data_IF_235986165471
#
_entry.id   IF_235986165471
#
_cell.length_a   1.000
_cell.length_b   1.000
_cell.length_c   1.000
_cell.angle_alpha   90.00
_cell.angle_beta   90.00
_cell.angle_gamma   90.00
#
_symmetry.space_group_name_H-M   'P 1'
#
loop_
_entity.id
_entity.type
_entity.pdbx_description
1 polymer ?
#
# COMPACT_ATOMS: atom_id res chain seq x y z
N UNK A 1 23.30 -72.51 -17.51
CA UNK A 1 22.87 -71.29 -17.30
C UNK A 1 22.25 -71.00 -15.96
N UNK A 2 22.85 -70.85 -15.03
CA UNK A 2 22.18 -70.45 -13.48
C UNK A 2 21.61 -69.32 -13.15
N UNK A 3 20.40 -69.82 -12.96
CA UNK A 3 19.38 -68.68 -12.70
C UNK A 3 19.79 -68.30 -11.36
N UNK A 4 20.36 -67.01 -10.92
CA UNK A 4 20.13 -66.33 -9.58
C UNK A 4 18.91 -65.66 -9.31
N UNK A 5 18.03 -66.86 -8.38
CA UNK A 5 16.39 -66.04 -8.15
C UNK A 5 17.35 -65.06 -7.47
N UNK A 6 17.07 -63.63 -7.38
CA UNK A 6 16.48 -62.50 -6.84
C UNK A 6 15.80 -62.69 -5.49
N UNK A 7 15.77 -62.64 -4.24
CA UNK A 7 15.59 -63.21 -3.35
C UNK A 7 14.92 -61.52 -2.88
N UNK A 8 13.44 -61.15 -3.23
CA UNK A 8 12.61 -60.18 -3.31
C UNK A 8 12.38 -59.98 -1.88
N UNK A 9 13.01 -59.33 -0.89
CA UNK A 9 12.66 -58.47 0.90
C UNK A 9 11.45 -57.94 0.80
N UNK A 10 10.61 -59.27 1.24
CA UNK A 10 9.01 -58.33 1.88
C UNK A 10 8.96 -57.53 2.98
N UNK A 11 8.83 -56.57 2.65
CA UNK A 11 8.81 -55.00 3.97
C UNK A 11 7.56 -55.38 4.72
N UNK A 12 7.94 -55.67 6.04
CA UNK A 12 7.15 -55.49 7.00
C UNK A 12 5.93 -54.74 7.22
N UNK A 13 4.76 -54.40 7.92
CA UNK A 13 3.65 -53.41 7.80
C UNK A 13 4.25 -52.51 9.43
N UNK A 14 5.55 -53.41 9.82
CA UNK A 14 6.06 -52.71 10.88
C UNK A 14 7.19 -51.25 10.54
N UNK A 15 7.56 -52.22 9.71
CA UNK A 15 8.33 -50.74 8.95
C UNK A 15 8.38 -49.72 7.64
N UNK A 16 6.90 -49.73 7.39
CA UNK A 16 6.34 -49.45 6.78
C UNK A 16 5.33 -47.75 7.96
N UNK A 17 4.95 -48.77 8.98
CA UNK A 17 4.49 -47.88 10.36
C UNK A 17 5.47 -46.73 10.69
N UNK A 18 6.46 -47.51 10.43
CA UNK A 18 7.66 -46.15 11.13
C UNK A 18 7.90 -45.30 10.41
N UNK A 19 8.64 -46.15 9.16
CA UNK A 19 8.32 -44.65 8.14
C UNK A 19 7.60 -43.40 7.88
N UNK A 20 6.09 -44.02 7.61
CA UNK A 20 5.36 -43.09 7.86
C UNK A 20 5.15 -42.01 9.18
N UNK A 21 5.61 -42.63 10.06
CA UNK A 21 5.49 -41.66 11.91
C UNK A 21 6.43 -41.09 11.49
N UNK A 22 7.76 -41.51 11.03
CA UNK A 22 8.88 -40.30 11.13
C UNK A 22 8.63 -39.10 9.67
N UNK A 23 7.80 -39.39 8.42
CA UNK A 23 8.03 -38.40 7.65
C UNK A 23 6.74 -37.62 8.41
N UNK A 24 5.68 -38.18 8.81
CA UNK A 24 4.86 -37.26 9.24
C UNK A 24 4.99 -36.33 10.57
N UNK A 25 5.81 -36.91 11.56
CA UNK A 25 6.73 -35.92 12.04
C UNK A 25 7.82 -34.65 11.78
N UNK A 26 8.17 -34.91 10.64
CA UNK A 26 9.36 -34.41 10.10
C UNK A 26 8.59 -33.38 9.29
N UNK A 27 7.27 -33.67 8.66
CA UNK A 27 6.46 -32.71 8.10
C UNK A 27 5.75 -31.77 9.11
N UNK A 28 5.32 -32.30 10.05
CA UNK A 28 4.59 -31.48 10.69
C UNK A 28 5.68 -30.37 11.59
N UNK A 29 6.64 -30.86 11.88
CA UNK A 29 8.22 -30.05 12.68
C UNK A 29 8.45 -28.85 11.32
N UNK A 30 8.52 -29.06 9.48
CA UNK A 30 8.55 -27.78 8.82
C UNK A 30 8.26 -27.10 8.23
N UNK A 31 6.51 -28.35 8.16
CA UNK A 31 5.41 -26.48 7.98
C UNK A 31 5.17 -25.73 8.43
N UNK A 32 5.26 -25.29 9.53
CA UNK A 32 5.53 -23.99 10.47
C UNK A 32 6.20 -23.25 10.36
N UNK A 33 8.07 -24.21 9.82
CA UNK A 33 9.10 -23.73 9.72
C UNK A 33 9.20 -22.62 8.91
N UNK A 34 8.82 -23.48 7.66
CA UNK A 34 8.90 -23.02 6.01
C UNK A 34 7.57 -22.00 5.48
N UNK A 35 6.21 -21.75 6.51
CA UNK A 35 5.81 -20.64 6.49
C UNK A 35 6.50 -19.76 7.20
N UNK A 36 6.66 -19.62 8.30
CA UNK A 36 7.38 -18.35 9.00
C UNK A 36 8.66 -17.68 7.96
N UNK A 37 9.14 -18.68 7.35
CA UNK A 37 10.75 -18.30 6.56
C UNK A 37 9.87 -17.31 5.20
N UNK A 38 8.44 -17.76 5.05
CA UNK A 38 8.05 -17.29 3.61
C UNK A 38 7.16 -15.78 4.02
N UNK A 39 7.06 -16.22 5.33
CA UNK A 39 6.36 -14.40 5.91
C UNK A 39 7.51 -13.66 6.28
N UNK A 40 8.37 -14.06 6.49
CA UNK A 40 9.72 -13.14 6.62
C UNK A 40 10.50 -12.49 5.82
N UNK A 41 10.48 -13.98 4.24
CA UNK A 41 10.75 -13.17 2.88
C UNK A 41 9.64 -11.99 2.84
N UNK A 42 8.47 -12.58 2.57
CA UNK A 42 7.59 -11.25 2.25
C UNK A 42 7.33 -9.82 2.90
N UNK A 43 7.72 -9.95 4.38
CA UNK A 43 7.63 -8.57 4.88
C UNK A 43 8.93 -7.94 4.63
N UNK A 44 9.76 -8.72 4.33
CA UNK A 44 11.38 -8.18 3.45
C UNK A 44 11.23 -7.71 1.92
N UNK A 45 10.15 -8.16 1.25
CA UNK A 45 9.77 -7.33 -0.12
C UNK A 45 9.36 -6.45 0.40
N UNK A 46 7.79 -6.31 1.25
CA UNK A 46 7.08 -5.03 1.51
C UNK A 46 8.06 -4.03 1.97
N UNK A 47 8.80 -4.21 2.92
CA UNK A 47 10.31 -3.47 3.38
C UNK A 47 11.28 -2.90 1.91
N UNK A 48 11.67 -3.64 1.23
CA UNK A 48 12.24 -2.98 -0.18
C UNK A 48 11.61 -2.46 -0.95
N UNK A 49 10.54 -2.25 -0.78
CA UNK A 49 9.39 -1.93 -1.96
C UNK A 49 9.23 -0.08 -1.18
N UNK A 50 8.72 -0.36 0.14
CA UNK A 50 9.04 1.38 0.95
C UNK A 50 10.04 1.55 0.76
N UNK A 51 11.23 1.25 0.93
CA UNK A 51 12.76 1.38 0.75
C UNK A 51 13.21 2.18 -1.03
N UNK A 52 12.20 1.68 -1.82
CA UNK A 52 12.01 2.15 -3.33
C UNK A 52 11.78 3.29 -3.26
N UNK A 53 10.45 3.08 -3.14
CA UNK A 53 9.29 4.13 -2.87
C UNK A 53 9.88 5.87 -2.08
N UNK A 54 10.70 5.38 -1.05
CA UNK A 54 11.41 6.34 -0.37
C UNK A 54 12.74 7.08 -1.01
N UNK A 55 13.67 6.33 -1.63
CA UNK A 55 14.04 6.67 -2.58
C UNK A 55 14.03 7.76 -3.65
N UNK A 56 12.63 7.10 -4.29
CA UNK A 56 11.78 7.79 -5.37
C UNK A 56 11.99 8.83 -4.83
N UNK A 57 11.26 9.10 -3.80
CA UNK A 57 10.56 10.43 -2.85
C UNK A 57 11.58 11.77 -3.17
N UNK A 58 13.00 10.75 -2.62
CA UNK A 58 14.10 11.77 -2.55
C UNK A 58 14.52 12.20 -3.72
N UNK A 59 14.89 11.24 -4.65
CA UNK A 59 15.07 11.66 -5.83
C UNK A 59 14.15 12.93 -6.87
N UNK A 60 13.00 12.29 -6.10
CA UNK A 60 11.83 13.36 -7.25
C UNK A 60 12.12 14.69 -6.48
N UNK A 61 12.40 15.06 -4.95
CA UNK A 61 12.43 16.00 -4.57
C UNK A 61 13.98 16.94 -4.94
N UNK A 62 14.91 16.21 -4.98
CA UNK A 62 16.19 16.53 -5.46
C UNK A 62 15.99 17.38 -6.92
N UNK A 63 14.81 16.34 -7.63
CA UNK A 63 14.95 17.50 -9.04
C UNK A 63 13.66 17.95 -9.36
N UNK A 64 13.08 18.55 -8.50
CA UNK A 64 11.82 19.49 -7.79
C UNK A 64 11.46 20.20 -6.86
N UNK A 65 12.75 20.25 -5.93
CA UNK A 65 12.79 21.18 -4.75
C UNK A 65 11.65 20.85 -3.89
N UNK A 66 10.99 20.10 -4.01
CA UNK A 66 9.63 19.76 -3.17
C UNK A 66 9.13 18.33 -3.31
N UNK A 67 8.69 17.64 -2.58
CA UNK A 67 8.07 15.96 -2.03
C UNK A 67 6.89 16.16 -3.23
N UNK A 68 6.66 15.59 -4.03
CA UNK A 68 5.60 15.52 -4.79
C UNK A 68 4.10 15.37 -4.00
N UNK A 69 3.00 16.45 -4.43
CA UNK A 69 1.69 16.08 -3.92
C UNK A 69 1.03 14.82 -3.98
N UNK A 70 0.70 15.01 -3.16
CA UNK A 70 -0.59 13.65 -2.92
C UNK A 70 -1.53 13.16 -3.75
N UNK A 71 -2.15 14.44 -4.57
CA UNK A 71 -2.74 14.33 -5.98
C UNK A 71 -3.07 16.15 -6.25
N UNK A 72 -2.62 16.29 -7.57
CA UNK A 72 -2.65 17.74 -8.54
C UNK A 72 -4.45 18.21 -9.16
N UNK A 73 -4.72 19.44 -8.73
CA UNK A 73 -6.17 19.50 -9.54
C UNK A 73 -5.76 20.92 -9.86
N UNK A 74 -5.17 20.53 -11.20
CA UNK A 74 -5.29 21.97 -11.87
C UNK A 74 -6.16 23.10 -11.93
N UNK A 75 -5.43 24.24 -11.18
CA UNK A 75 -6.48 25.68 -11.66
C UNK A 75 -7.32 25.73 -12.80
N UNK A 76 -8.72 25.99 -12.44
CA UNK A 76 -10.04 25.90 -13.93
C UNK A 76 -10.72 25.12 -14.26
N UNK A 77 -9.50 23.63 -13.90
CA UNK A 77 -9.89 22.46 -14.13
C UNK A 77 -11.41 21.95 -12.80
N UNK A 78 -12.20 21.54 -14.13
CA UNK A 78 -13.61 20.81 -13.38
C UNK A 78 -13.19 20.04 -12.17
N UNK A 79 -13.80 20.94 -10.60
CA UNK A 79 -13.84 20.13 -10.03
C UNK A 79 -14.82 18.96 -9.49
N UNK A 80 -15.27 18.15 -10.70
CA UNK A 80 -15.26 16.81 -10.71
C UNK A 80 -14.42 16.24 -11.33
N UNK A 81 -13.15 16.89 -11.67
CA UNK A 81 -11.75 15.71 -12.87
C UNK A 81 -11.20 14.83 -11.46
N UNK A 82 -10.82 13.55 -11.48
CA UNK A 82 -9.82 13.23 -10.63
C UNK A 82 -8.76 13.50 -11.06
N UNK A 83 -7.52 13.25 -9.36
CA UNK A 83 -6.73 14.01 -10.07
C UNK A 83 -5.46 12.72 -10.03
N UNK A 84 -4.85 13.14 -10.71
CA UNK A 84 -3.44 12.39 -10.08
C UNK A 84 -2.36 12.34 -9.49
N UNK A 85 -1.86 11.18 -8.51
CA UNK A 85 -2.06 10.75 -7.32
C UNK A 85 -0.36 10.79 -7.25
N UNK A 86 0.37 11.11 -6.30
CA UNK A 86 1.81 10.73 -5.46
C UNK A 86 2.32 9.76 -6.11
N UNK A 87 1.87 8.53 -6.35
CA UNK A 87 2.21 7.32 -6.96
C UNK A 87 2.77 7.25 -8.51
N UNK A 88 1.96 8.58 -9.38
CA UNK A 88 2.42 8.87 -10.83
C UNK A 88 3.75 9.17 -10.77
N UNK A 89 3.83 10.77 -10.18
CA UNK A 89 4.45 11.18 -10.32
C UNK A 89 6.29 10.66 -9.67
N UNK A 90 6.23 9.88 -9.16
CA UNK A 90 7.49 8.89 -8.76
C UNK A 90 8.21 7.69 -9.42
N UNK A 91 6.89 7.44 -10.69
CA UNK A 91 7.16 6.25 -11.57
C UNK A 91 8.41 6.44 -12.46
N UNK A 92 9.16 7.45 -12.59
CA UNK A 92 10.56 7.64 -13.35
C UNK A 92 11.64 7.12 -12.45
N UNK A 93 11.74 7.42 -10.81
CA UNK A 93 12.10 6.89 -10.25
C UNK A 93 12.21 5.62 -9.74
N UNK A 94 11.35 4.89 -10.10
CA UNK A 94 10.48 3.44 -10.18
C UNK A 94 11.18 2.54 -11.19
N UNK A 95 11.79 2.98 -12.22
CA UNK A 95 12.22 2.80 -13.67
C UNK A 95 10.64 1.98 -14.12
N UNK A 96 9.90 3.17 -14.26
CA UNK A 96 8.31 2.73 -15.04
C UNK A 96 8.55 4.18 -15.65
N UNK A 97 9.39 4.62 -16.18
CA UNK A 97 9.13 5.74 -17.22
C UNK A 97 8.28 5.90 -18.30
N UNK A 98 8.36 4.81 -19.04
CA UNK A 98 7.14 4.21 -19.98
C UNK A 98 5.94 4.35 -19.50
N UNK A 99 5.92 3.78 -18.65
CA UNK A 99 4.08 3.89 -17.81
C UNK A 99 3.57 5.58 -17.71
N UNK A 100 4.22 6.37 -16.81
CA UNK A 100 4.52 7.77 -16.97
C UNK A 100 4.29 8.79 -18.10
N UNK A 101 5.15 8.50 -19.66
CA UNK A 101 4.85 8.88 -20.45
C UNK A 101 3.48 8.91 -21.16
N UNK A 102 3.49 7.17 -20.81
CA UNK A 102 1.93 6.87 -21.36
C UNK A 102 0.81 7.61 -20.16
N UNK A 103 0.79 7.60 -19.36
CA UNK A 103 -0.34 8.50 -19.13
C UNK A 103 -0.27 10.21 -19.20
N UNK A 104 1.04 10.43 -19.27
CA UNK A 104 0.85 12.15 -19.43
C UNK A 104 0.00 12.74 -20.87
N UNK A 105 0.34 11.65 -21.96
CA UNK A 105 -0.38 11.36 -22.68
C UNK A 105 -1.60 11.32 -22.97
N UNK A 106 -2.00 9.95 -22.36
CA UNK A 106 -3.40 9.76 -22.35
C UNK A 106 -4.33 10.63 -21.27
N UNK A 107 -3.75 11.02 -20.43
CA UNK A 107 -4.71 12.33 -19.51
C UNK A 107 -4.39 13.34 -19.86
N UNK A 108 -3.87 14.11 -21.22
CA UNK A 108 -3.88 15.47 -21.82
C UNK A 108 -3.12 16.22 -20.17
N UNK A 109 -1.69 15.37 -20.28
CA UNK A 109 -0.38 16.10 -18.91
C UNK A 109 -1.21 16.29 -17.49
N UNK A 110 -1.51 14.65 -17.18
CA UNK A 110 -2.19 14.56 -15.57
C UNK A 110 -3.29 14.72 -15.15
N UNK A 111 -3.87 15.39 -16.42
CA UNK A 111 -5.43 16.18 -15.90
C UNK A 111 -6.74 14.76 -16.26
N UNK A 112 -6.71 14.26 -15.57
CA UNK A 112 -7.29 12.65 -15.46
C UNK A 112 -8.99 13.10 -15.28
N UNK A 113 -9.69 12.97 -16.69
CA UNK A 113 -11.28 12.98 -16.51
C UNK A 113 -12.13 11.58 -16.54
N UNK A 114 -12.28 11.14 -15.83
CA UNK A 114 -13.02 9.87 -15.47
C UNK A 114 -14.26 9.42 -16.28
N UNK A 115 -14.97 11.22 -16.44
CA UNK A 115 -16.41 10.75 -17.06
C UNK A 115 -16.41 11.27 -18.85
N UNK A 116 -15.02 10.21 -19.21
CA UNK A 116 -14.76 10.16 -20.89
C UNK A 116 -14.77 9.03 -20.82
N UNK A 117 -15.64 8.40 -22.32
CA UNK A 117 -14.95 7.20 -22.84
C UNK A 117 -13.54 6.66 -23.27
N UNK A 118 -12.59 7.46 -22.22
CA UNK A 118 -10.84 6.89 -23.00
C UNK A 118 -10.35 5.81 -22.07
N UNK A 119 -10.92 4.76 -23.23
CA UNK A 119 -10.77 3.79 -22.80
C UNK A 119 -8.85 2.79 -22.73
N UNK A 120 -8.42 3.98 -23.23
CA UNK A 120 -6.58 3.82 -23.44
C UNK A 120 -6.23 4.08 -21.81
N UNK A 121 -6.93 5.32 -21.56
CA UNK A 121 -6.43 5.67 -19.96
C UNK A 121 -7.20 5.04 -18.66
N UNK A 122 -8.28 4.44 -19.07
CA UNK A 122 -8.90 3.04 -18.54
C UNK A 122 -8.28 1.54 -17.74
N UNK A 123 -7.39 0.72 -19.57
CA UNK A 123 -6.05 0.33 -19.38
C UNK A 123 -4.94 0.40 -18.85
N UNK A 124 -4.42 1.48 -19.00
CA UNK A 124 -3.31 2.26 -17.99
C UNK A 124 -3.67 2.00 -16.68
N UNK A 125 -4.54 1.99 -15.99
CA UNK A 125 -5.18 2.49 -14.82
C UNK A 125 -5.71 1.12 -14.27
N UNK A 126 -5.57 0.52 -14.99
CA UNK A 126 -6.10 -0.94 -14.81
C UNK A 126 -4.06 -2.07 -14.57
N UNK A 127 -3.55 -1.28 -15.14
CA UNK A 127 -1.99 -2.12 -14.59
C UNK A 127 -1.45 -2.31 -13.51
N UNK A 128 -0.86 -3.25 -13.55
CA UNK A 128 -0.11 -3.70 -11.95
C UNK A 128 1.17 -3.39 -12.00
N UNK A 129 1.18 -2.04 -10.86
CA UNK A 129 2.42 -1.68 -10.53
C UNK A 129 3.09 -2.68 -9.49
N UNK A 130 4.19 -3.21 -9.92
CA UNK A 130 4.63 -4.15 -9.05
C UNK A 130 5.18 -3.07 -7.77
N UNK A 131 6.15 -2.22 -7.78
CA UNK A 131 6.54 -1.34 -6.90
C UNK A 131 5.43 -1.23 -5.79
N UNK A 132 3.92 -1.49 -6.17
CA UNK A 132 2.97 -1.16 -4.96
C UNK A 132 2.39 -2.23 -4.91
N UNK A 133 2.94 -2.92 -4.88
CA UNK A 133 2.23 -4.33 -4.34
C UNK A 133 2.81 -4.92 -3.22
N UNK A 134 2.46 -5.52 -2.01
CA UNK A 134 3.06 -6.13 -0.61
C UNK A 134 3.01 -7.68 -1.11
N UNK A 135 3.66 -8.41 -1.15
CA UNK A 135 3.26 -10.21 -1.57
C UNK A 135 2.69 -10.36 -0.43
N UNK A 136 2.64 -9.83 0.76
CA UNK A 136 1.48 -10.29 1.89
C UNK A 136 0.24 -10.29 1.35
N UNK A 137 -0.34 -9.45 0.48
CA UNK A 137 -1.57 -8.81 0.56
C UNK A 137 -1.94 -9.61 -1.05
N UNK A 138 -2.15 -11.28 -0.82
CA UNK A 138 -2.21 -11.51 -2.83
C UNK A 138 -3.30 -11.77 -3.13
N UNK A 139 -3.62 -10.13 -4.30
CA UNK A 139 -4.40 -10.25 -5.28
C UNK A 139 -4.38 -10.37 -6.77
N UNK A 140 -5.03 -10.11 -7.72
CA UNK A 140 -4.88 -10.01 -9.02
C UNK A 140 -4.25 -8.43 -9.20
N UNK A 141 -3.76 -8.11 -8.54
CA UNK A 141 -3.33 -6.49 -8.47
C UNK A 141 -4.37 -5.56 -8.71
N UNK A 142 -5.83 -5.58 -8.83
CA UNK A 142 -6.72 -5.31 -8.98
C UNK A 142 -7.23 -4.78 -7.73
N UNK A 143 -7.71 -3.22 -7.76
CA UNK A 143 -8.51 -3.11 -6.17
C UNK A 143 -10.34 -3.05 -6.54
N UNK A 144 -10.79 -3.97 -5.62
CA UNK A 144 -11.86 -4.30 -5.56
C UNK A 144 -13.11 -3.40 -4.72
N UNK A 145 -12.15 -2.72 -4.15
CA UNK A 145 -13.05 -1.80 -3.03
C UNK A 145 -13.47 -0.67 -3.88
N UNK A 146 -12.52 0.17 -4.39
CA UNK A 146 -12.64 1.69 -4.68
C UNK A 146 -12.58 0.88 -6.46
N UNK A 147 -13.81 1.92 -6.84
CA UNK A 147 -14.16 1.72 -8.33
C UNK A 147 -13.62 3.55 -9.23
N UNK A 148 -13.80 3.39 -10.20
CA UNK A 148 -13.42 4.38 -10.82
C UNK A 148 -14.99 4.92 -11.49
N UNK A 149 -15.96 5.25 -10.80
CA UNK A 149 -17.74 5.71 -11.17
C UNK A 149 -17.17 6.39 -12.89
N UNK A 150 -17.71 5.98 -13.57
CA UNK A 150 -18.26 6.75 -15.15
C UNK A 150 -19.66 7.17 -15.24
N UNK A 151 -20.06 7.98 -15.17
CA UNK A 151 -21.74 7.77 -15.90
C UNK A 151 -22.32 7.47 -17.06
N UNK A 152 -20.93 7.44 -18.03
CA UNK A 152 -20.99 7.44 -19.13
C UNK A 152 -20.77 5.58 -19.60
N UNK A 153 -19.67 4.86 -19.06
CA UNK A 153 -19.29 3.57 -19.62
C UNK A 153 -19.34 2.92 -18.33
N UNK A 154 -19.92 2.98 -17.04
CA UNK A 154 -20.13 2.16 -16.00
C UNK A 154 -18.89 2.19 -14.72
N UNK A 155 -19.10 1.58 -13.68
CA UNK A 155 -18.14 1.60 -12.55
C UNK A 155 -16.73 0.26 -13.58
N UNK A 156 -15.46 1.16 -13.19
CA UNK A 156 -14.18 0.49 -13.87
C UNK A 156 -13.33 -0.09 -12.15
N UNK A 157 -13.44 -0.63 -12.58
CA UNK A 157 -11.83 -1.11 -11.61
C UNK A 157 -10.65 -1.02 -11.94
N UNK A 158 -9.97 -0.22 -11.55
CA UNK A 158 -8.48 -0.22 -11.56
C UNK A 158 -7.43 -0.81 -10.55
N UNK A 159 -6.10 -0.75 -11.15
CA UNK A 159 -4.89 -1.47 -10.01
C UNK A 159 -4.68 -0.77 -8.80
N UNK A 160 -4.30 -1.68 -8.15
CA UNK A 160 -4.14 -1.34 -6.49
C UNK A 160 -3.19 -0.86 -6.31
N UNK A 161 -2.92 -0.08 -5.45
CA UNK A 161 -1.83 -0.11 -4.40
C UNK A 161 -1.63 -0.61 -3.07
N UNK A 162 -0.77 -1.10 -2.24
CA UNK A 162 -0.58 -1.71 -0.83
C UNK A 162 0.26 -0.56 -0.21
N UNK A 163 0.46 0.63 -0.83
CA UNK A 163 1.06 1.55 0.01
C UNK A 163 -0.04 2.86 0.00
N UNK A 164 0.22 3.65 0.63
CA UNK A 164 -0.67 5.14 0.99
C UNK A 164 0.26 6.13 1.45
N UNK A 165 -0.07 7.43 1.04
CA UNK A 165 0.33 8.48 1.48
C UNK A 165 0.31 8.97 3.04
N UNK A 166 0.44 9.46 3.47
CA UNK A 166 0.43 10.07 4.88
C UNK A 166 -0.40 11.24 4.53
N UNK A 167 -2.03 11.39 5.06
CA UNK A 167 -2.52 12.63 4.41
C UNK A 167 -2.04 13.96 4.72
N UNK A 168 -2.06 14.60 6.41
CA UNK A 168 -0.76 15.20 6.82
C UNK A 168 -0.05 15.90 6.57
N UNK A 169 0.92 15.05 5.29
CA UNK A 169 1.95 15.62 4.75
C UNK A 169 1.75 16.00 3.51
N UNK A 170 0.84 15.06 2.62
CA UNK A 170 0.49 15.07 1.89
C UNK A 170 -1.28 15.20 1.23
N UNK A 171 -1.22 16.82 0.58
CA UNK A 171 -2.85 16.61 0.55
C UNK A 171 -2.70 17.70 -1.20
N UNK A 172 -3.66 17.72 -1.45
CA UNK A 172 -3.89 18.30 -2.51
C UNK A 172 -3.06 20.04 -3.13
N UNK A 173 -2.19 19.71 -4.32
CA UNK A 173 -1.67 20.66 -4.51
C UNK A 173 -0.25 20.86 -3.77
N UNK A 174 0.00 19.94 -2.71
CA UNK A 174 1.26 19.81 -1.75
C UNK A 174 2.31 20.35 -2.50
N UNK A 175 3.20 21.20 -1.69
CA UNK A 175 4.76 21.61 -2.27
C UNK A 175 5.41 21.51 -1.05
N UNK A 176 5.51 20.29 -0.10
CA UNK A 176 6.11 20.17 0.96
C UNK A 176 7.76 20.05 0.63
N UNK A 177 8.45 20.72 1.22
CA UNK A 177 9.72 21.06 1.35
C UNK A 177 10.54 19.85 2.40
N UNK A 178 11.90 19.79 2.24
CA UNK A 178 12.26 18.97 3.54
C UNK A 178 12.68 19.72 4.84
N UNK A 179 12.56 21.36 4.51
CA UNK A 179 12.69 22.03 5.49
C UNK A 179 11.59 22.51 6.26
N UNK A 180 10.26 22.23 6.01
CA UNK A 180 9.27 22.18 6.43
C UNK A 180 8.48 21.26 7.43
N UNK A 181 9.55 20.22 7.37
CA UNK A 181 9.37 18.81 8.56
C UNK A 181 10.08 19.06 9.41
N UNK A 182 9.90 20.09 10.46
CA UNK A 182 10.50 20.66 11.84
C UNK A 182 10.60 19.64 13.07
N UNK A 183 9.65 18.59 12.56
CA UNK A 183 9.71 17.61 13.75
C UNK A 183 10.88 16.15 13.40
N UNK A 184 11.78 16.34 12.64
CA UNK A 184 12.89 15.67 11.99
C UNK A 184 12.42 14.77 10.84
N UNK A 185 13.49 14.53 9.77
CA UNK A 185 12.77 13.96 8.79
C UNK A 185 12.75 12.33 8.98
N UNK A 186 13.60 11.77 10.08
CA UNK A 186 13.92 10.61 10.95
C UNK A 186 12.56 10.28 12.00
N UNK A 187 11.59 11.50 11.65
CA UNK A 187 10.55 11.13 12.77
C UNK A 187 8.73 11.27 12.11
N UNK A 188 8.93 11.34 11.58
CA UNK A 188 8.14 11.97 10.35
C UNK A 188 7.84 10.87 8.95
N UNK A 189 6.57 10.20 9.25
CA UNK A 189 6.63 8.62 8.02
C UNK A 189 5.28 9.66 6.56
N UNK A 190 5.94 9.03 5.26
CA UNK A 190 5.66 9.38 4.62
C UNK A 190 4.98 8.75 3.57
N UNK A 191 5.19 7.41 3.56
CA UNK A 191 4.26 6.32 3.03
C UNK A 191 4.11 5.27 4.44
N UNK A 192 3.25 4.04 4.10
CA UNK A 192 2.63 3.19 5.16
C UNK A 192 1.96 2.24 4.49
N UNK A 193 2.21 0.92 4.70
CA UNK A 193 1.15 -0.16 4.24
C UNK A 193 -0.03 -0.17 4.00
N UNK A 194 -0.89 -0.89 3.71
CA UNK A 194 -2.58 -0.77 3.56
C UNK A 194 -2.71 -2.29 2.42
N UNK A 195 -3.36 -3.33 3.29
CA UNK A 195 -4.18 -4.19 2.87
C UNK A 195 -5.75 -4.17 2.85
N UNK A 196 -5.73 -5.06 1.72
CA UNK A 196 -7.21 -5.30 1.10
C UNK A 196 -7.84 -6.40 1.47
N UNK A 197 -7.15 -6.73 3.03
CA UNK A 197 -7.68 -7.89 3.68
C UNK A 197 -8.27 -7.36 5.08
N UNK A 198 -9.05 -8.40 5.59
CA UNK A 198 -9.69 -8.02 6.99
C UNK A 198 -10.10 -6.85 7.31
N UNK A 199 -11.38 -6.31 6.12
CA UNK A 199 -12.53 -5.53 6.01
C UNK A 199 -11.78 -4.01 5.70
N UNK A 200 -10.23 -4.05 5.79
CA UNK A 200 -9.42 -3.02 5.24
C UNK A 200 -9.89 -2.33 3.59
N UNK A 201 -9.47 -1.77 3.09
CA UNK A 201 -9.89 -1.07 1.87
C UNK A 201 -8.28 -0.46 1.12
N UNK A 202 -7.96 -1.26 0.58
CA UNK A 202 -6.14 -0.93 -0.66
C UNK A 202 -6.21 0.56 -1.11
N UNK A 203 -5.45 0.97 -1.35
CA UNK A 203 -5.72 2.04 -2.59
C UNK A 203 -5.89 2.07 -3.68
N UNK A 204 -5.75 2.95 -4.52
CA UNK A 204 -5.57 3.05 -6.13
C UNK A 204 -4.32 3.72 -6.60
N UNK A 205 -3.59 3.18 -7.24
CA UNK A 205 -1.94 3.43 -7.40
C UNK A 205 -1.92 4.67 -8.06
N UNK A 206 -3.25 4.88 -9.32
CA UNK A 206 -3.39 6.27 -9.95
C UNK A 206 -3.69 7.66 -9.62
N UNK A 207 -4.17 7.67 -8.66
CA UNK A 207 -4.95 8.83 -7.59
C UNK A 207 -5.79 8.58 -7.42
N UNK A 208 -6.41 9.82 -6.48
CA UNK A 208 -7.81 10.62 -5.96
C UNK A 208 -8.64 10.14 -7.90
N UNK A 209 -10.09 9.57 -6.74
CA UNK A 209 -11.09 9.02 -7.48
C UNK A 209 -12.33 10.09 -7.29
N UNK A 210 -13.29 9.91 -8.28
CA UNK A 210 -14.77 10.54 -8.15
C UNK A 210 -14.97 9.49 -7.22
N UNK A 211 -16.29 9.64 -5.95
CA UNK A 211 -16.74 8.32 -5.37
C UNK A 211 -18.59 9.36 -5.24
N UNK A 212 -19.16 8.12 -5.94
CA UNK A 212 -20.82 8.38 -6.09
C UNK A 212 -21.33 8.52 -7.00
N UNK A 213 -22.71 9.11 -7.17
CA UNK A 213 -23.06 10.16 -8.30
C UNK A 213 -22.92 11.47 -8.12
N UNK A 214 -22.69 12.39 -6.85
CA UNK A 214 -22.17 13.33 -6.48
C UNK A 214 -21.23 13.97 -7.44
N UNK A 215 -21.27 14.94 -8.31
CA UNK A 215 -20.58 15.18 -9.05
C UNK A 215 -19.23 15.71 -8.70
N UNK A 216 -19.30 16.35 -7.83
CA UNK A 216 -18.68 17.03 -6.57
C UNK A 216 -17.68 16.79 -5.82
N UNK A 217 -18.11 15.10 -5.32
CA UNK A 217 -17.59 14.43 -4.34
C UNK A 217 -15.91 13.80 -4.73
N UNK A 218 -14.81 13.90 -4.30
CA UNK A 218 -13.38 13.35 -4.58
C UNK A 218 -13.35 12.78 -3.36
N UNK A 219 -12.62 11.21 -3.32
CA UNK A 219 -12.04 10.98 -2.21
C UNK A 219 -11.05 10.80 -2.42
N UNK A 220 -10.13 11.32 -1.41
CA UNK A 220 -8.42 11.32 -1.43
C UNK A 220 -8.15 9.91 -0.47
N UNK A 221 -9.46 9.26 -0.12
CA UNK A 221 -9.50 7.95 0.39
C UNK A 221 -8.58 6.54 -0.26
N UNK A 222 -8.61 6.77 -1.63
CA UNK A 222 -8.21 5.67 -2.27
C UNK A 222 -6.85 5.91 -2.22
N UNK A 223 -5.95 6.91 -2.07
CA UNK A 223 -4.66 7.30 -2.18
C UNK A 223 -4.33 7.91 -0.47
N UNK A 224 -4.61 7.88 0.53
CA UNK A 224 -4.01 8.50 1.89
C UNK A 224 -4.31 7.51 2.61
N UNK A 225 -3.44 6.61 3.55
CA UNK A 225 -3.78 6.15 4.52
C UNK A 225 -3.98 7.08 5.71
N UNK A 226 -5.56 7.31 6.53
CA UNK A 226 -5.29 8.22 7.77
C UNK A 226 -4.72 7.86 9.10
N UNK A 227 -3.98 8.68 9.19
CA UNK A 227 -2.92 8.98 10.68
C UNK A 227 -3.18 9.59 12.19
N UNK A 228 -4.06 10.71 11.38
CA UNK A 228 -5.03 11.51 12.38
C UNK A 228 -6.03 11.76 12.22
N UNK A 229 -7.30 11.80 13.34
CA UNK A 229 -8.57 11.96 13.30
C UNK A 229 -9.15 13.50 12.94
N UNK A 230 -9.87 13.98 11.70
CA UNK A 230 -10.08 15.01 11.24
C UNK A 230 -11.07 15.57 12.45
N UNK A 231 -11.88 14.89 13.50
CA UNK A 231 -12.59 15.45 14.57
C UNK A 231 -13.19 14.61 15.19
N UNK A 232 -13.09 14.41 16.56
CA UNK A 232 -13.83 13.10 17.14
C UNK A 232 -13.65 12.06 18.20
N UNK A 233 -12.14 12.27 18.79
CA UNK A 233 -12.07 10.80 19.10
C UNK A 233 -11.85 9.72 18.20
N UNK A 234 -12.07 9.53 17.11
CA UNK A 234 -12.03 8.14 16.36
C UNK A 234 -10.04 7.28 16.72
N UNK A 235 -10.14 6.01 16.70
CA UNK A 235 -9.01 5.56 16.99
C UNK A 235 -8.40 5.56 15.43
N UNK A 236 -7.53 5.95 14.70
CA UNK A 236 -6.84 5.95 13.72
C UNK A 236 -5.43 5.16 13.97
N UNK A 237 -5.52 4.24 14.94
CA UNK A 237 -3.78 3.46 15.23
C UNK A 237 -4.17 1.94 13.77
N UNK A 238 -2.81 1.75 14.03
CA UNK A 238 -2.47 0.98 12.60
C UNK A 238 -3.49 -0.80 13.10
N UNK A 239 -3.86 -1.21 11.70
CA UNK A 239 -4.55 -2.10 12.32
C UNK A 239 -5.50 -2.48 13.17
N UNK A 240 -6.01 -1.30 12.78
CA UNK A 240 -7.71 -0.75 13.98
C UNK A 240 -8.67 -1.67 13.62
N UNK A 241 -10.06 -1.28 14.01
CA UNK A 241 -10.67 -2.24 13.36
C UNK A 241 -11.77 -1.70 11.96
N UNK A 242 -10.99 -2.42 10.80
CA UNK A 242 -11.25 -2.49 9.26
C UNK A 242 -12.59 -3.05 9.20
N UNK A 243 -13.28 -3.83 10.47
CA UNK A 243 -14.72 -4.49 9.99
C UNK A 243 -15.69 -3.28 10.07
N UNK A 244 -15.41 -2.45 11.16
CA UNK A 244 -16.40 -1.13 11.53
C UNK A 244 -17.15 -2.01 12.77
N UNK A 245 -16.37 -2.78 12.96
CA UNK A 245 -17.63 -3.56 14.36
C UNK A 245 -17.48 -3.28 15.58
N UNK A 246 -16.21 -2.62 16.14
CA UNK A 246 -16.50 -1.62 17.30
C UNK A 246 -16.48 0.10 16.72
N UNK A 247 -16.41 0.47 16.04
CA UNK A 247 -16.73 1.49 15.63
C UNK A 247 -17.02 1.83 13.91
N UNK A 248 -18.41 2.01 13.94
CA UNK A 248 -19.30 1.92 12.41
C UNK A 248 -18.69 2.66 11.63
N UNK A 249 -17.77 3.80 12.04
CA UNK A 249 -17.14 5.07 11.24
C UNK A 249 -16.50 4.03 9.97
N UNK A 250 -17.14 4.62 8.71
CA UNK A 250 -16.63 3.64 7.12
C UNK A 250 -15.24 3.93 6.87
N UNK A 251 -14.63 5.24 7.61
CA UNK A 251 -13.00 5.93 7.62
C UNK A 251 -12.25 5.11 8.38
N UNK A 252 -12.53 4.04 9.46
CA UNK A 252 -11.23 3.23 9.75
C UNK A 252 -11.05 2.23 8.57
N UNK A 253 -11.48 1.83 7.64
CA UNK A 253 -10.92 1.14 6.53
C UNK A 253 -10.19 1.63 6.09
N UNK A 254 -10.06 3.17 6.43
CA UNK A 254 -9.03 3.44 5.44
C UNK A 254 -7.64 4.31 6.20
N UNK A 255 -7.41 3.12 7.87
CA UNK A 255 -6.08 3.17 8.82
C UNK A 255 -5.01 2.67 7.51
N UNK A 256 -3.93 3.28 7.93
CA UNK A 256 -2.63 2.41 7.54
C UNK A 256 -3.06 0.74 8.30
N UNK A 257 -2.45 -0.52 7.05
CA UNK A 257 -2.78 -1.58 7.43
C UNK A 257 -1.84 -2.58 7.44
N UNK A 258 -1.70 -3.91 7.59
CA UNK A 258 -0.91 -4.94 6.97
C UNK A 258 -1.40 -6.20 7.33
N UNK A 259 -0.62 -7.07 6.99
CA UNK A 259 -1.31 -8.60 6.77
C UNK A 259 0.22 -9.17 7.98
N UNK A 260 0.71 -8.39 8.05
CA UNK A 260 2.20 -8.49 8.74
C UNK A 260 1.88 -8.69 9.96
N UNK A 261 1.75 -9.00 10.98
CA UNK A 261 2.07 -9.97 12.83
C UNK A 261 2.47 -8.60 13.53
N UNK A 262 2.05 -7.94 14.17
CA UNK A 262 1.67 -7.07 14.74
C UNK A 262 2.22 -5.41 14.69
N UNK A 263 1.46 -5.42 13.67
CA UNK A 263 2.18 -4.30 13.03
C UNK A 263 2.13 -3.79 11.73
N UNK A 264 3.03 -2.51 11.01
CA UNK A 264 2.91 -2.27 9.39
C UNK A 264 4.19 -1.60 9.33
N UNK A 265 4.67 -1.48 8.11
CA UNK A 265 6.39 -1.13 7.93
C UNK A 265 5.65 0.22 7.23
N UNK A 266 6.56 1.45 7.42
CA UNK A 266 6.39 2.47 6.98
C UNK A 266 7.45 3.55 6.53
N UNK A 267 7.56 4.35 5.30
CA UNK A 267 9.08 4.46 5.39
C UNK A 267 8.89 6.17 6.03
N UNK A 268 9.89 6.59 6.05
CA UNK A 268 10.08 7.68 6.78
C UNK A 268 10.71 9.23 5.73
N UNK A 269 10.63 10.35 5.80
CA UNK A 269 11.09 11.53 5.47
C UNK A 269 12.58 11.82 4.97
N UNK A 270 13.36 10.61 5.62
CA UNK A 270 14.87 10.42 5.22
C UNK A 270 15.02 9.45 4.45
N UNK A 271 13.90 8.53 4.18
CA UNK A 271 13.80 7.24 3.54
C UNK A 271 14.38 6.31 4.34
N UNK A 272 14.28 6.34 5.72
CA UNK A 272 14.25 5.03 6.23
C UNK A 272 13.04 4.20 7.07
N UNK A 273 13.21 2.99 6.83
CA UNK A 273 11.87 1.77 6.87
C UNK A 273 12.08 1.58 7.83
N UNK A 274 11.08 1.70 8.41
CA UNK A 274 10.53 1.35 10.15
C UNK A 274 9.27 0.01 10.28
N UNK A 275 9.05 -0.36 11.42
CA UNK A 275 8.00 -0.90 11.65
C UNK A 275 7.32 -0.73 12.46
N UNK A 276 6.15 -0.10 12.74
CA UNK A 276 5.71 0.16 13.67
C UNK A 276 4.65 -0.54 14.19
N UNK A 277 4.67 -0.60 15.44
CA UNK A 277 3.59 -1.52 16.28
C UNK A 277 2.16 -1.09 15.87
N UNK A 278 1.03 -1.95 15.83
CA UNK A 278 -0.52 -1.61 16.24
C UNK A 278 -0.91 -1.28 17.89
N UNK A 279 0.58 -1.36 18.66
CA UNK A 279 0.19 -1.20 19.87
C UNK A 279 0.81 -0.10 19.92
N UNK A 280 1.43 0.99 19.63
CA UNK A 280 2.06 2.08 19.87
C UNK A 280 0.70 3.43 20.34
N UNK A 281 1.04 3.99 21.22
CA UNK A 281 0.42 5.30 21.74
C UNK A 281 -0.31 5.82 21.08
N UNK A 282 -1.46 5.81 20.84
CA UNK A 282 -1.77 7.14 19.74
C UNK A 282 -1.12 8.59 19.93
N UNK A 283 -0.39 8.82 21.14
CA UNK A 283 -0.04 9.79 21.07
C UNK A 283 1.58 10.04 20.50
N UNK A 284 2.12 9.10 20.14
CA UNK A 284 3.99 8.78 19.41
C UNK A 284 3.01 8.73 18.15
N UNK A 285 1.62 7.45 17.65
CA UNK A 285 1.62 7.53 16.25
C UNK A 285 1.57 8.97 15.86
N UNK A 286 0.55 9.78 16.34
CA UNK A 286 -0.02 10.95 15.60
C UNK A 286 1.14 12.09 15.82
N UNK A 287 2.19 12.14 16.59
CA UNK A 287 3.19 12.77 16.54
C UNK A 287 3.96 12.18 15.11
N UNK A 288 4.29 11.23 14.88
CA UNK A 288 5.26 10.59 13.78
C UNK A 288 4.20 10.97 12.63
N UNK A 289 3.10 11.39 12.51
CA UNK A 289 2.32 11.81 11.12
C UNK A 289 2.18 13.05 10.72
N UNK A 290 3.18 13.84 11.64
CA UNK A 290 2.93 15.42 11.59
C UNK A 290 4.33 15.59 11.17
N UNK A 291 4.35 16.91 10.11
CA UNK A 291 5.77 17.30 10.07
C UNK A 291 6.13 18.51 10.76
N UNK A 292 5.10 18.82 11.75
CA UNK A 292 5.53 20.00 12.31
C UNK A 292 4.50 20.27 13.56
N UNK A 293 4.39 19.27 14.28
CA UNK A 293 3.34 19.52 16.02
C UNK A 293 4.55 19.78 16.71
N UNK A 294 5.84 19.63 16.93
CA UNK A 294 6.74 19.77 17.87
C UNK A 294 7.20 19.10 18.93
N UNK A 295 5.74 17.83 18.75
CA UNK A 295 6.11 16.59 20.03
C UNK A 295 8.36 15.92 20.03
N UNK A 296 8.55 15.55 20.84
CA UNK A 296 9.29 14.97 21.20
C UNK A 296 9.15 13.67 21.02
N UNK A 297 9.45 13.09 20.20
CA UNK A 297 8.86 11.09 19.83
C UNK A 297 10.38 10.28 20.77
N UNK A 298 9.90 9.62 21.47
CA UNK A 298 11.41 8.64 21.78
C UNK A 298 11.46 7.81 20.78
N UNK A 299 12.04 6.52 21.21
CA UNK A 299 12.24 5.31 21.08
C UNK A 299 10.72 4.65 20.46
N UNK A 300 10.86 4.49 19.37
CA UNK A 300 9.46 3.56 18.72
C UNK A 300 9.56 2.58 18.02
#
# INVERSE_FOLDING_TARGET
MQNHRISRSAFTLIELLVVIAIIAILVALLLPAVQQAREAARRSSCKNNLKQIGLAMQNYHDVHSTFPPGYVRRAGSDPRQPNTGWGVYILPQLEQAALYDLIDTESNGFSVDWNTDNQALFEVARSVVNPYMCPSDPSDGINQDWVINNSLTGDKKVGKSNYQANKPLFDLNSKLKMRDITDGTSNTFFIGEKTSQNGFRAGIWMGAHKWGSDPTHYTDESIFGRAIGATGGVDYRINGDGTGAADPNPHLKNNFSSTHQGGAQFVFADGSVHFLSENLSKEVYEALATPSGGEVVGEF
#
